data_IF_631420575537
#
_entry.id   IF_631420575537
#
_cell.length_a   1.000
_cell.length_b   1.000
_cell.length_c   1.000
_cell.angle_alpha   90.00
_cell.angle_beta   90.00
_cell.angle_gamma   90.00
#
_symmetry.space_group_name_H-M   'P 1'
#
loop_
_entity.id
_entity.type
_entity.pdbx_description
1 polymer ?
#
# COMPACT_ATOMS: atom_id res chain seq x y z
N UNK A 1 12.57 -21.29 -22.46
CA UNK A 1 12.34 -19.94 -21.68
C UNK A 1 10.88 -19.73 -21.02
N UNK A 2 10.80 -19.38 -20.20
CA UNK A 2 9.58 -19.25 -19.39
C UNK A 2 8.93 -17.54 -20.37
N UNK A 3 7.99 -18.10 -20.94
CA UNK A 3 7.24 -16.81 -21.60
C UNK A 3 6.66 -15.88 -20.24
N UNK A 4 6.57 -14.41 -20.14
CA UNK A 4 6.05 -13.48 -19.24
C UNK A 4 4.96 -13.12 -19.55
N UNK A 5 4.89 -12.54 -20.92
CA UNK A 5 3.14 -12.01 -21.19
C UNK A 5 3.02 -13.20 -23.07
N UNK A 6 1.58 -13.36 -23.05
CA UNK A 6 1.22 -13.82 -23.98
C UNK A 6 1.19 -12.95 -25.69
N UNK A 7 1.53 -11.25 -25.39
CA UNK A 7 1.83 -10.28 -26.24
C UNK A 7 2.94 -9.21 -26.07
N UNK A 8 3.95 -8.83 -26.70
CA UNK A 8 4.69 -7.90 -26.60
C UNK A 8 3.87 -6.32 -25.98
N UNK A 9 4.24 -6.15 -24.75
CA UNK A 9 3.83 -5.26 -24.08
C UNK A 9 4.98 -3.59 -23.69
N UNK A 10 4.87 -2.56 -24.31
CA UNK A 10 5.49 -1.52 -23.20
C UNK A 10 5.04 -1.18 -22.07
N UNK A 11 6.34 -1.05 -21.50
CA UNK A 11 5.83 -0.63 -19.63
C UNK A 11 5.01 0.26 -19.28
N UNK A 12 3.93 0.27 -18.87
CA UNK A 12 2.84 1.19 -18.32
C UNK A 12 3.62 1.88 -17.46
N UNK A 13 3.59 3.28 -17.25
CA UNK A 13 3.82 4.17 -17.26
C UNK A 13 2.55 5.05 -16.21
N UNK A 14 2.53 5.64 -14.86
CA UNK A 14 1.60 6.29 -14.16
C UNK A 14 1.58 7.78 -14.22
N UNK A 15 0.90 8.71 -14.33
CA UNK A 15 0.80 9.98 -14.10
C UNK A 15 1.74 10.31 -13.10
N UNK A 16 2.70 11.29 -12.52
CA UNK A 16 2.98 11.83 -11.39
C UNK A 16 2.08 13.25 -10.75
N UNK A 17 0.69 12.74 -10.43
CA UNK A 17 -0.17 13.51 -10.14
C UNK A 17 -0.65 12.87 -8.34
N UNK A 18 -0.90 13.70 -7.60
CA UNK A 18 -1.35 13.79 -6.10
C UNK A 18 -2.95 12.87 -6.26
N UNK A 19 -3.34 12.09 -6.44
CA UNK A 19 -4.93 11.20 -5.84
C UNK A 19 -5.53 11.62 -4.38
N UNK A 20 -4.96 11.56 -3.74
CA UNK A 20 -6.42 10.99 -2.31
C UNK A 20 -4.76 12.10 -1.21
N UNK A 21 -5.93 12.37 -0.20
CA UNK A 21 -4.97 12.31 1.44
C UNK A 21 -6.11 12.68 2.38
N UNK A 22 -5.56 12.95 3.57
CA UNK A 22 -6.56 13.26 4.80
C UNK A 22 -7.37 12.62 5.20
N UNK A 23 -7.39 11.37 5.43
CA UNK A 23 -8.53 10.50 5.75
C UNK A 23 -7.94 9.43 6.71
N UNK A 24 -7.05 9.89 7.64
CA UNK A 24 -5.97 8.98 8.42
C UNK A 24 -7.42 7.98 9.14
N UNK A 25 -8.46 8.33 9.98
CA UNK A 25 -9.74 7.85 10.14
C UNK A 25 -10.10 6.18 8.86
N UNK A 26 -9.96 6.56 8.28
CA UNK A 26 -10.88 5.91 7.45
C UNK A 26 -9.63 4.50 7.08
N UNK A 27 -8.29 5.05 7.12
CA UNK A 27 -7.55 4.40 6.63
C UNK A 27 -7.03 2.90 7.88
N UNK A 28 -7.42 3.62 9.12
CA UNK A 28 -6.93 2.79 10.24
C UNK A 28 -7.99 2.01 10.66
N UNK A 29 -9.41 2.48 9.73
CA UNK A 29 -10.67 1.64 10.64
C UNK A 29 -10.86 0.20 10.68
N UNK A 30 -9.98 -0.48 9.71
CA UNK A 30 -10.29 -2.16 9.73
C UNK A 30 -8.76 -2.85 10.53
N UNK A 31 -7.98 -1.84 11.59
CA UNK A 31 -7.03 -2.26 12.18
C UNK A 31 -7.27 -3.13 13.57
N UNK A 32 -6.17 -4.31 13.73
CA UNK A 32 -6.67 -4.85 15.02
C UNK A 32 -6.44 -3.98 15.95
N UNK A 33 -5.29 -3.19 15.96
CA UNK A 33 -4.92 -1.98 17.36
C UNK A 33 -4.42 -0.89 16.06
N UNK A 34 -4.73 0.04 17.13
CA UNK A 34 -4.46 1.43 16.80
C UNK A 34 -3.76 2.44 17.73
N UNK A 35 -3.21 3.44 17.44
CA UNK A 35 -3.02 4.56 18.54
C UNK A 35 -2.50 5.80 17.57
N UNK A 36 -3.37 7.21 17.64
CA UNK A 36 -2.88 8.34 17.39
C UNK A 36 -2.82 8.20 15.70
N UNK A 37 -3.37 7.35 14.75
CA UNK A 37 -3.61 6.58 13.63
C UNK A 37 -2.39 6.05 13.12
N UNK A 38 -1.46 5.42 13.72
CA UNK A 38 -0.45 4.51 13.66
C UNK A 38 -1.11 2.88 14.12
N UNK A 39 -0.89 2.20 13.30
CA UNK A 39 -0.93 0.82 13.42
C UNK A 39 0.49 -0.08 14.45
N UNK A 40 -0.38 -0.49 15.55
CA UNK A 40 0.17 -0.80 16.45
C UNK A 40 0.99 -2.70 16.11
N UNK A 41 2.22 -2.64 16.60
CA UNK A 41 2.94 -3.91 16.19
C UNK A 41 3.37 -4.65 16.99
N UNK A 42 3.51 -5.58 17.69
CA UNK A 42 4.51 -6.25 18.60
C UNK A 42 5.60 -6.16 18.26
N UNK A 43 6.63 -5.57 19.50
CA UNK A 43 8.03 -5.39 19.61
C UNK A 43 8.80 -7.09 19.73
N UNK A 44 8.96 -7.62 19.13
CA UNK A 44 9.71 -8.86 19.34
C UNK A 44 10.98 -8.49 20.07
N UNK A 45 11.19 -9.04 21.56
CA UNK A 45 12.44 -8.95 21.84
C UNK A 45 12.99 -10.30 22.57
N UNK A 46 13.94 -10.81 22.10
CA UNK A 46 14.63 -11.62 23.20
C UNK A 46 15.03 -11.86 24.45
#
# INVERSE_FOLDING_TARGET
>A
EPMTSVTPMEMKKRLDIVTDGNKPADIVANAPATEENFFLVPKVVE
#
